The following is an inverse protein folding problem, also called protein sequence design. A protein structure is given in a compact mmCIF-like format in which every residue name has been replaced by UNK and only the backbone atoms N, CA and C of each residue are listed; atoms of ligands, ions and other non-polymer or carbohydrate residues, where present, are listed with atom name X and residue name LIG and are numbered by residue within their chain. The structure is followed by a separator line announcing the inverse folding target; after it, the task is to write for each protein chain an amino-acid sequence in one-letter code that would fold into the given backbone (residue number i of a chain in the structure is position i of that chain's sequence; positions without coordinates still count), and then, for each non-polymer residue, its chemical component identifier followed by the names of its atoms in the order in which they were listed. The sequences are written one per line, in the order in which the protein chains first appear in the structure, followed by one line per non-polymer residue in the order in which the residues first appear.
data_IF_965538991293
#
_entry.id   IF_965538991293
#
_cell.length_a   1.000
_cell.length_b   1.000
_cell.length_c   1.000
_cell.angle_alpha   90.00
_cell.angle_beta   90.00
_cell.angle_gamma   90.00
#
_symmetry.space_group_name_H-M   'P 1'
#
loop_
_entity.id
_entity.type
_entity.pdbx_description
1 polymer ?
#
# COMPACT_ATOMS: atom_id res chain seq x y z
N UNK A 1 3.52 -6.14 -2.43
CA UNK A 1 4.22 -6.77 -1.27
C UNK A 1 5.48 -5.88 -1.36
N UNK A 2 6.78 -5.99 -2.45
CA UNK A 2 8.08 -5.17 -2.32
C UNK A 2 7.49 -3.73 -1.89
N UNK A 3 6.92 -3.17 -2.15
CA UNK A 3 6.79 -0.93 -2.03
C UNK A 3 6.25 -1.29 -0.40
N UNK A 4 6.09 -1.90 0.36
CA UNK A 4 5.41 -2.21 1.42
C UNK A 4 6.90 -2.99 2.60
N UNK A 5 8.11 -3.19 1.81
CA UNK A 5 9.06 -3.42 2.65
C UNK A 5 9.25 -4.75 3.16
N UNK A 6 8.34 -5.74 2.54
CA UNK A 6 8.86 -7.30 3.03
C UNK A 6 10.08 -7.90 2.66
N UNK A 7 10.48 -8.55 3.85
CA UNK A 7 11.77 -9.53 3.45
C UNK A 7 11.28 -11.11 3.51
N UNK A 8 12.04 -11.76 2.60
CA UNK A 8 13.22 -11.71 1.36
C UNK A 8 11.95 -11.24 0.71
N UNK A 9 12.71 -10.48 -0.45
CA UNK A 9 12.57 -9.73 -1.56
C UNK A 9 11.36 -10.83 -2.67
N UNK A 10 10.38 -10.43 -2.86
CA UNK A 10 9.42 -11.53 -3.92
C UNK A 10 9.37 -11.24 -5.38
N UNK A 11 10.18 -12.40 -5.92
CA UNK A 11 9.95 -12.26 -7.44
C UNK A 11 9.47 -12.79 -7.80
N UNK A 12 8.64 -14.08 -7.57
CA UNK A 12 7.78 -14.74 -8.24
C UNK A 12 6.66 -15.59 -7.09
N UNK A 13 5.49 -14.53 -6.68
CA UNK A 13 4.46 -15.08 -5.73
C UNK A 13 4.21 -16.22 -5.32
N UNK A 14 3.90 -17.43 -6.26
CA UNK A 14 3.33 -18.62 -6.17
C UNK A 14 4.90 -19.62 -5.72
N UNK A 15 6.46 -19.02 -5.62
CA UNK A 15 7.25 -19.75 -4.88
C UNK A 15 7.60 -19.07 -3.98
N UNK A 16 7.42 -17.99 -3.74
CA UNK A 16 8.02 -17.11 -2.83
C UNK A 16 6.96 -16.47 -1.17
N UNK A 17 5.59 -17.40 -0.95
CA UNK A 17 5.22 -17.14 -0.32
C UNK A 17 4.71 -18.79 0.10
N UNK A 18 5.52 -19.54 -0.24
CA UNK A 18 4.98 -20.98 0.05
C UNK A 18 5.94 -21.43 1.28
N UNK A 19 6.09 -20.56 2.20
CA UNK A 19 6.27 -20.94 3.68
C UNK A 19 5.71 -19.81 4.46
N UNK A 20 4.72 -18.80 4.18
CA UNK A 20 4.16 -17.80 5.07
C UNK A 20 4.84 -16.87 5.43
N UNK A 21 6.23 -17.07 5.68
CA UNK A 21 6.49 -16.07 6.33
C UNK A 21 6.63 -14.43 5.76
N UNK A 22 6.70 -14.26 3.94
CA UNK A 22 6.23 -13.02 3.90
C UNK A 22 4.46 -12.66 3.82
N UNK A 23 3.76 -13.54 4.26
CA UNK A 23 2.38 -13.49 4.57
C UNK A 23 2.41 -12.66 5.77
N UNK A 24 2.88 -13.52 6.81
CA UNK A 24 2.63 -12.82 8.02
C UNK A 24 3.13 -11.32 8.43
N UNK A 25 4.16 -11.07 7.46
CA UNK A 25 4.98 -9.47 7.76
C UNK A 25 3.61 -8.92 7.16
N UNK A 26 3.05 -9.13 5.74
CA UNK A 26 1.86 -8.48 5.41
C UNK A 26 1.10 -8.20 6.35
N UNK A 27 0.03 -9.32 7.20
CA UNK A 27 0.04 -9.02 8.21
C UNK A 27 -0.20 -8.11 9.60
N UNK A 28 1.11 -8.08 9.79
CA UNK A 28 1.54 -6.78 10.62
C UNK A 28 1.59 -5.63 10.19
N UNK A 29 1.87 -5.45 8.74
CA UNK A 29 1.90 -4.65 7.77
C UNK A 29 0.13 -3.71 7.77
N UNK A 30 -0.24 -4.81 7.65
CA UNK A 30 -2.38 -4.28 7.74
C UNK A 30 -2.52 -3.58 9.25
N UNK A 31 -1.81 -4.89 10.32
CA UNK A 31 -2.36 -4.83 11.44
C UNK A 31 -1.17 -5.26 12.74
N UNK A 32 -0.57 -4.48 12.90
CA UNK A 32 0.47 -4.40 14.09
C UNK A 32 0.16 -5.61 15.34
N UNK A 33 1.08 -6.28 15.59
CA UNK A 33 0.67 -7.34 16.59
C UNK A 33 -0.43 -8.30 16.47
N UNK A 34 -0.97 -8.69 15.39
CA UNK A 34 -1.95 -9.81 15.31
C UNK A 34 -1.36 -10.78 14.91
N UNK A 35 0.36 -10.96 14.31
CA UNK A 35 0.86 -12.05 14.35
C UNK A 35 1.34 -12.75 15.74
N UNK A 36 1.00 -13.99 16.11
CA UNK A 36 1.85 -14.25 17.26
C UNK A 36 3.05 -15.03 16.89
N UNK A 37 3.76 -14.44 16.74
CA UNK A 37 5.74 -14.67 16.55
C UNK A 37 6.11 -16.18 16.94
N UNK A 38 5.82 -16.31 17.82
CA UNK A 38 6.18 -17.64 18.78
C UNK A 38 5.51 -18.49 17.76
N UNK A 39 4.71 -18.83 17.11
CA UNK A 39 3.52 -20.21 16.76
C UNK A 39 4.29 -19.74 15.14
N UNK A 40 5.43 -18.97 14.95
CA UNK A 40 5.91 -19.18 13.85
C UNK A 40 7.45 -19.87 13.49
N UNK A 41 7.15 -20.57 12.23
CA UNK A 41 8.73 -21.50 11.90
C UNK A 41 9.37 -20.14 10.93
N UNK A 42 10.47 -19.52 11.70
CA UNK A 42 11.06 -18.61 11.02
C UNK A 42 12.61 -19.62 10.27
N UNK A 43 13.27 -20.61 11.01
CA UNK A 43 13.97 -21.89 10.73
C UNK A 43 13.62 -23.03 9.92
N UNK A 44 13.66 -23.58 9.00
CA UNK A 44 13.40 -24.77 8.98
C UNK A 44 14.46 -25.84 9.11
N UNK A 45 13.89 -26.86 9.38
CA UNK A 45 14.73 -28.82 9.57
C UNK A 45 14.50 -28.97 8.00
N UNK A 46 15.72 -29.70 7.86
CA UNK A 46 15.78 -30.28 6.50
C UNK A 46 14.66 -31.89 6.06
N UNK A 47 14.39 -32.20 7.29
CA UNK A 47 13.66 -33.36 7.62
C UNK A 47 11.97 -32.86 7.72
N UNK A 48 12.07 -31.78 8.33
CA UNK A 48 10.85 -31.57 8.57
C UNK A 48 10.41 -30.16 7.95
N UNK A 49 10.64 -29.52 7.01
CA UNK A 49 10.94 -28.72 6.24
C UNK A 49 9.11 -27.98 5.65
N UNK A 50 8.75 -29.23 5.10
CA UNK A 50 7.48 -29.32 3.94
C UNK A 50 6.12 -29.04 5.31
N UNK A 51 6.40 -29.84 6.64
CA UNK A 51 5.41 -29.77 7.11
C UNK A 51 5.20 -28.65 8.40
N UNK A 52 6.58 -28.11 8.53
CA UNK A 52 6.57 -26.92 9.55
C UNK A 52 6.15 -25.20 8.56
N UNK A 53 6.21 -25.63 6.85
CA UNK A 53 5.96 -24.37 6.33
C UNK A 53 4.26 -24.73 5.41
N UNK A 54 3.49 -25.74 6.02
CA UNK A 54 2.50 -25.97 5.84
C UNK A 54 1.61 -25.57 7.01
N UNK A 55 2.35 -25.65 8.47
CA UNK A 55 1.79 -25.29 9.73
C UNK A 55 1.89 -23.93 9.39
N UNK A 56 3.01 -23.31 9.19
CA UNK A 56 3.03 -21.78 8.66
C UNK A 56 1.43 -21.34 7.79
N UNK A 57 1.65 -22.18 6.80
CA UNK A 57 0.40 -21.65 6.03
C UNK A 57 -0.72 -21.30 6.55
N UNK A 58 -0.63 -22.66 7.24
CA UNK A 58 -2.25 -22.94 7.64
C UNK A 58 -2.56 -22.19 8.75
N UNK A 59 -1.61 -21.74 9.47
CA UNK A 59 -1.63 -20.30 10.63
C UNK A 59 -1.66 -19.21 9.65
N UNK A 60 -1.38 -18.99 8.32
CA UNK A 60 -1.70 -17.68 8.22
C UNK A 60 -3.22 -17.59 7.65
N UNK A 61 -3.39 -18.68 7.14
CA UNK A 61 -5.05 -19.27 6.84
C UNK A 61 -6.45 -18.53 7.62
N UNK A 62 -5.63 -19.28 8.72
CA UNK A 62 -6.45 -19.24 10.21
C UNK A 62 -6.57 -17.76 11.04
N UNK A 63 -5.17 -16.95 10.55
CA UNK A 63 -5.20 -15.57 10.80
C UNK A 63 -6.16 -15.04 9.75
N UNK A 64 -6.50 -15.07 8.74
CA UNK A 64 -6.94 -14.02 7.71
C UNK A 64 -8.93 -14.95 8.24
N UNK A 65 -8.93 -15.85 8.51
CA UNK A 65 -10.32 -15.95 9.19
C UNK A 65 -10.83 -15.02 10.18
N UNK A 66 -9.89 -15.24 10.90
CA UNK A 66 -10.14 -14.04 12.53
C UNK A 66 -10.26 -12.67 11.83
N UNK A 67 -8.99 -12.05 10.98
CA UNK A 67 -9.68 -10.34 10.49
C UNK A 67 -10.87 -10.61 9.13
N UNK A 68 -11.62 -11.41 8.85
CA UNK A 68 -12.87 -11.74 8.32
C UNK A 68 -12.54 -11.74 6.75
N UNK A 69 -11.56 -12.36 6.67
CA UNK A 69 -11.16 -12.72 5.29
C UNK A 69 -11.92 -13.32 4.72
N UNK A 70 -12.70 -13.37 3.45
CA UNK A 70 -13.15 -14.59 2.52
C UNK A 70 -12.25 -15.39 1.62
N UNK A 71 -11.90 -16.54 2.81
CA UNK A 71 -10.75 -17.75 2.40
C UNK A 71 -11.92 -18.84 2.33
N UNK A 72 -12.72 -18.97 1.46
CA UNK A 72 -13.63 -20.20 1.70
C UNK A 72 -13.19 -20.84 0.59
N UNK A 73 -12.63 -22.27 0.81
CA UNK A 73 -11.49 -23.74 0.19
C UNK A 73 -9.98 -22.78 -0.10
N UNK A 74 -9.56 -22.07 1.00
CA UNK A 74 -8.29 -21.53 0.86
C UNK A 74 -7.78 -22.33 2.53
N UNK A 75 -6.81 -23.48 1.71
CA UNK A 75 -6.13 -24.25 2.90
C UNK A 75 -4.76 -23.82 2.71
N UNK A 76 -3.81 -24.25 3.72
CA UNK A 76 -2.72 -24.04 4.21
C UNK A 76 -1.55 -24.63 3.17
N UNK A 77 -2.30 -25.81 3.01
CA UNK A 77 -1.80 -26.36 1.28
C UNK A 77 -1.56 -25.87 0.46
N UNK A 78 -2.42 -25.47 0.36
CA UNK A 78 -2.89 -24.87 -1.57
C UNK A 78 -1.48 -23.64 -1.61
N UNK A 79 -1.20 -23.04 -0.35
CA UNK A 79 -0.57 -22.23 -0.44
C UNK A 79 0.55 -22.22 -0.54
N UNK A 80 1.10 -23.55 -0.08
CA UNK A 80 2.71 -23.95 0.18
C UNK A 80 2.70 -25.04 -1.51
N UNK A 81 1.93 -25.58 -1.69
CA UNK A 81 1.77 -25.55 -3.13
C UNK A 81 2.01 -24.87 -4.12
N UNK A 82 1.77 -23.50 -3.93
CA UNK A 82 1.80 -22.70 -5.07
C UNK A 82 0.70 -22.45 -6.02
N UNK A 83 -0.68 -23.02 -5.37
CA UNK A 83 -1.87 -23.22 -6.06
C UNK A 83 -1.91 -21.34 -6.72
N UNK A 84 -2.10 -20.77 -7.79
CA UNK A 84 -2.05 -19.69 -8.30
C UNK A 84 -3.46 -19.10 -7.73
N UNK A 85 -4.85 -19.76 -7.95
CA UNK A 85 -5.70 -19.19 -7.61
C UNK A 85 -5.96 -18.63 -6.50
N UNK A 86 -5.66 -19.69 -5.62
CA UNK A 86 -5.85 -20.08 -4.07
C UNK A 86 -4.97 -18.73 -3.61
N UNK A 87 -3.76 -18.99 -3.66
CA UNK A 87 -2.84 -17.78 -3.64
C UNK A 87 -3.03 -16.08 -3.88
N UNK A 88 -3.88 -15.99 -4.76
CA UNK A 88 -4.06 -15.05 -5.19
C UNK A 88 -5.28 -14.28 -4.68
N UNK A 89 -6.04 -15.49 -3.90
CA UNK A 89 -7.13 -15.15 -3.40
C UNK A 89 -6.93 -14.85 -2.20
N UNK A 90 -5.63 -14.76 -1.39
CA UNK A 90 -5.30 -14.78 -0.29
C UNK A 90 -4.72 -13.51 -0.41
N UNK A 91 -3.94 -13.06 -1.45
CA UNK A 91 -3.29 -11.87 -1.53
C UNK A 91 -4.13 -10.56 -2.24
N UNK A 92 -5.36 -11.10 -2.78
CA UNK A 92 -5.74 -9.94 -2.86
C UNK A 92 -6.89 -9.30 -1.38
N UNK A 93 -7.23 -10.51 -1.13
CA UNK A 93 -7.80 -10.37 0.83
C UNK A 93 -6.87 -9.38 1.31
N UNK A 94 -5.61 -9.51 1.38
CA UNK A 94 -4.52 -8.85 2.26
C UNK A 94 -4.21 -7.25 1.59
N UNK A 95 -4.48 -7.29 0.14
CA UNK A 95 -4.57 -6.02 -0.34
C UNK A 95 -5.81 -5.29 -0.25
N UNK A 96 -7.01 -5.97 0.03
CA UNK A 96 -7.91 -5.35 0.26
C UNK A 96 -8.17 -4.95 1.70
N UNK A 97 -7.53 -5.90 2.96
CA UNK A 97 -7.48 -5.52 4.26
C UNK A 97 -6.56 -4.03 4.55
N UNK A 98 -5.51 -4.04 3.69
CA UNK A 98 -4.40 -3.03 3.52
C UNK A 98 -5.38 -1.50 3.52
N UNK A 99 -5.98 -1.84 2.12
CA UNK A 99 -6.73 -0.40 2.21
C UNK A 99 -7.95 0.14 2.67
N UNK A 100 -8.64 -0.77 3.45
CA UNK A 100 -9.72 -0.61 4.36
C UNK A 100 -8.85 0.09 5.26
N UNK A 101 -7.75 -0.85 5.72
CA UNK A 101 -7.37 -0.16 6.95
C UNK A 101 -6.49 1.45 7.05
N UNK A 102 -6.20 1.73 5.72
CA UNK A 102 -6.11 3.55 5.56
C UNK A 102 -6.68 4.24 5.88
N UNK A 103 -7.94 3.65 4.64
CA UNK A 103 -9.78 4.37 4.78
C UNK A 103 -10.16 4.59 6.02
N UNK A 104 -9.90 3.43 7.17
CA UNK A 104 -10.64 3.48 8.11
C UNK A 104 -9.97 4.46 9.21
N UNK A 105 -8.51 4.51 8.96
CA UNK A 105 -8.11 5.76 9.77
C UNK A 105 -8.35 6.79 9.44
N UNK A 106 -9.34 7.05 8.58
CA UNK A 106 -9.45 8.33 7.50
C UNK A 106 -10.58 8.52 8.14
N UNK A 107 -11.77 7.58 8.15
CA UNK A 107 -13.46 7.81 8.02
C UNK A 107 -13.69 5.98 8.06
N UNK A 108 -14.39 6.01 8.85
CA UNK A 108 -15.45 4.38 9.35
C UNK A 108 -16.39 4.45 7.93
N UNK A 109 -16.85 5.25 7.39
CA UNK A 109 -18.00 5.35 6.08
C UNK A 109 -16.73 5.41 4.64
N UNK A 110 -16.68 4.67 3.81
CA UNK A 110 -15.88 4.72 2.83
C UNK A 110 -16.26 6.09 1.84
N UNK A 111 -17.77 6.26 1.60
CA UNK A 111 -18.02 7.50 0.98
C UNK A 111 -17.80 8.36 1.68
N UNK A 112 -17.36 8.87 2.82
CA UNK A 112 -17.00 10.21 3.84
C UNK A 112 -15.47 10.00 3.67
N UNK A 113 -14.84 8.37 3.66
CA UNK A 113 -13.29 8.57 3.43
C UNK A 113 -12.94 9.24 2.24
N UNK A 114 -13.57 8.87 1.41
CA UNK A 114 -13.43 9.64 -0.33
C UNK A 114 -13.35 11.07 -0.06
N UNK A 115 -14.67 11.12 0.63
CA UNK A 115 -14.75 12.61 0.68
C UNK A 115 -13.39 13.63 1.52
N UNK A 116 -13.01 13.16 2.62
CA UNK A 116 -12.22 13.37 3.48
C UNK A 116 -10.91 13.80 2.85
N UNK A 117 -10.54 12.67 1.83
CA UNK A 117 -8.94 12.51 1.34
C UNK A 117 -9.27 13.46 0.39
N UNK A 118 -10.07 13.72 -0.42
CA UNK A 118 -10.28 14.87 -1.79
C UNK A 118 -10.38 16.22 -1.03
N UNK A 119 -10.76 16.58 0.48
CA UNK A 119 -11.06 17.67 1.14
C UNK A 119 -9.49 17.96 1.64
N UNK A 120 -8.91 17.35 2.20
CA UNK A 120 -7.37 17.53 2.37
C UNK A 120 -6.33 17.40 1.34
N UNK A 121 -6.44 16.79 0.53
CA UNK A 121 -5.68 16.97 -0.92
C UNK A 121 -5.94 18.62 -1.47
N UNK A 122 -6.71 18.88 -1.60
CA UNK A 122 -7.29 20.32 -1.84
C UNK A 122 -6.97 20.92 -1.06
N UNK A 123 -7.08 21.16 0.50
CA UNK A 123 -6.52 22.04 1.86
C UNK A 123 -5.07 22.22 1.35
N UNK A 124 -4.36 21.24 1.16
CA UNK A 124 -2.88 21.21 1.10
C UNK A 124 -2.47 22.05 -0.05
N UNK A 125 -3.13 22.00 -1.53
CA UNK A 125 -2.90 22.00 -2.61
C UNK A 125 -3.22 23.55 -2.28
N UNK A 126 -3.87 24.46 -1.58
CA UNK A 126 -4.94 25.36 -2.22
C UNK A 126 -5.08 26.31 -3.50
N UNK A 127 -4.21 26.99 -3.35
CA UNK A 127 -4.44 28.08 -5.24
C UNK A 127 -3.19 27.09 -6.08
N UNK A 128 -2.73 26.16 -5.58
CA UNK A 128 -2.07 25.93 -6.79
C UNK A 128 -2.28 25.22 -7.73
N UNK A 129 -3.97 23.99 -7.40
CA UNK A 129 -4.25 22.88 -7.85
C UNK A 129 -5.62 22.66 -7.03
N UNK A 130 -6.46 22.33 -7.95
CA UNK A 130 -8.15 22.03 -7.06
C UNK A 130 -8.50 20.65 -8.06
N UNK A 131 -9.18 19.87 -7.34
CA UNK A 131 -9.88 18.47 -8.30
C UNK A 131 -11.35 18.23 -7.48
N UNK A 132 -12.19 17.75 -8.10
CA UNK A 132 -13.49 17.65 -7.77
C UNK A 132 -13.47 16.15 -7.75
N UNK A 133 -12.74 15.17 -7.98
CA UNK A 133 -12.99 13.64 -7.42
C UNK A 133 -11.31 12.92 -8.41
N UNK A 134 -11.98 11.84 -7.50
CA UNK A 134 -10.18 11.12 -8.19
C UNK A 134 -10.33 10.26 -9.88
N UNK A 135 -11.54 10.60 -10.58
CA UNK A 135 -11.66 10.35 -11.80
C UNK A 135 -11.81 11.27 -12.64
N UNK A 136 -11.21 12.71 -12.27
CA UNK A 136 -10.69 13.31 -12.72
C UNK A 136 -9.93 13.20 -13.55
N UNK A 137 -9.94 13.60 -15.22
CA UNK A 137 -8.93 13.39 -16.33
C UNK A 137 -7.82 14.51 -15.90
N UNK A 138 -7.58 15.61 -15.21
CA UNK A 138 -6.67 16.53 -15.13
C UNK A 138 -6.07 16.01 -13.79
N UNK A 139 -6.10 14.68 -13.79
CA UNK A 139 -5.31 13.86 -12.81
C UNK A 139 -4.16 13.01 -13.83
N UNK A 140 -4.39 12.93 -14.66
CA UNK A 140 -3.65 12.00 -15.74
C UNK A 140 -2.56 12.38 -15.85
N UNK A 141 -2.04 13.54 -15.86
CA UNK A 141 -0.97 14.34 -16.18
C UNK A 141 0.39 13.83 -14.96
N UNK A 142 0.11 13.48 -13.90
CA UNK A 142 0.32 13.73 -12.37
C UNK A 142 1.06 14.22 -12.13
N UNK A 143 0.64 15.95 -13.09
CA UNK A 143 0.99 17.18 -11.77
C UNK A 143 0.04 17.51 -10.49
N UNK A 144 -0.86 17.47 -10.69
CA UNK A 144 -1.31 17.43 -9.18
C UNK A 144 -0.84 16.61 -7.98
N UNK A 145 -0.41 15.39 -8.22
CA UNK A 145 -0.32 14.34 -7.71
C UNK A 145 1.25 15.07 -7.39
N UNK A 146 2.74 15.40 -8.20
CA UNK A 146 3.49 16.22 -7.70
C UNK A 146 3.50 17.33 -7.14
N UNK A 147 2.93 18.23 -7.67
CA UNK A 147 2.44 19.45 -6.77
C UNK A 147 2.09 19.18 -5.16
N UNK A 148 1.08 18.35 -4.63
CA UNK A 148 0.75 17.56 -3.42
C UNK A 148 1.92 17.08 -2.65
N UNK A 149 2.42 16.26 -3.54
CA UNK A 149 4.04 15.94 -2.76
C UNK A 149 5.08 16.89 -2.39
N UNK A 150 5.26 17.84 -3.46
CA UNK A 150 6.12 19.37 -2.98
C UNK A 150 6.06 19.76 -1.79
N UNK A 151 4.20 19.78 -1.80
CA UNK A 151 3.53 20.42 -0.52
C UNK A 151 3.97 19.43 1.40
N UNK A 152 3.74 18.42 0.83
CA UNK A 152 4.41 17.71 2.01
C UNK A 152 5.39 17.42 2.15
N UNK A 153 6.56 17.80 1.02
CA UNK A 153 7.84 17.53 1.05
C UNK A 153 8.91 18.53 0.34
N UNK A 154 8.61 20.05 0.41
CA UNK A 154 9.60 20.97 -0.34
C UNK A 154 10.83 20.61 -1.40
N UNK A 155 11.95 19.92 -0.55
CA UNK A 155 13.02 19.09 -1.05
C UNK A 155 12.64 17.85 -1.83
N UNK A 156 11.51 17.47 -1.76
CA UNK A 156 11.76 16.16 -2.32
C UNK A 156 11.42 15.89 -3.61
N UNK A 157 10.97 17.57 -4.36
CA UNK A 157 10.32 17.42 -6.23
C UNK A 157 11.64 17.78 -6.77
N UNK A 158 12.19 17.20 -7.75
CA UNK A 158 13.23 18.36 -8.93
C UNK A 158 12.30 18.52 -10.22
N UNK A 159 11.83 19.45 -10.63
CA UNK A 159 10.67 20.13 -11.61
C UNK A 159 11.30 20.10 -12.72
N UNK A 160 12.70 19.82 -12.91
CA UNK A 160 13.63 19.58 -14.08
C UNK A 160 13.08 18.63 -14.89
N UNK A 161 12.72 17.31 -13.69
CA UNK A 161 12.35 15.94 -14.38
C UNK A 161 10.76 15.77 -14.91
N UNK A 162 9.94 17.33 -14.50
CA UNK A 162 9.00 17.14 -14.80
C UNK A 162 8.30 17.73 -15.91
N UNK A 163 7.48 17.07 -16.79
CA UNK A 163 7.39 17.29 -18.02
C UNK A 163 5.86 18.45 -17.38
N UNK A 164 6.04 19.29 -17.01
CA UNK A 164 4.72 20.39 -16.95
C UNK A 164 3.73 20.48 -17.87
N UNK A 165 4.13 20.97 -18.89
CA UNK A 165 2.94 20.53 -20.51
C UNK A 165 3.30 19.12 -21.32
N UNK A 166 2.36 17.99 -20.30
CA UNK A 166 2.91 16.57 -21.00
C UNK A 166 1.17 16.55 -21.57
N UNK A 167 1.15 16.17 -22.68
CA UNK A 167 0.55 15.80 -23.58
C UNK A 167 0.45 14.58 -24.12
N UNK A 168 1.60 14.40 -24.40
CA UNK A 168 1.66 12.95 -24.88
C UNK A 168 1.58 11.73 -24.23
N UNK A 169 1.25 10.23 -24.04
CA UNK A 169 1.18 9.36 -23.02
C UNK A 169 2.72 8.96 -22.17
N UNK A 170 3.54 9.39 -23.44
CA UNK A 170 4.87 8.77 -22.15
C UNK A 170 5.36 9.68 -21.45
N UNK A 171 5.12 10.87 -21.89
CA UNK A 171 5.32 11.62 -21.01
C UNK A 171 4.38 12.24 -19.35
N UNK A 172 3.45 11.70 -19.44
CA UNK A 172 1.81 11.43 -18.66
C UNK A 172 2.72 10.27 -17.94
N UNK A 173 3.29 9.00 -18.26
CA UNK A 173 3.61 8.13 -17.62
C UNK A 173 5.27 8.47 -17.43
N UNK A 174 5.81 9.08 -17.35
CA UNK A 174 7.14 9.65 -16.95
C UNK A 174 7.08 10.56 -15.59
N UNK A 175 6.20 11.42 -15.57
CA UNK A 175 5.49 12.28 -14.35
C UNK A 175 4.96 10.86 -13.19
N UNK A 176 3.92 10.54 -14.01
CA UNK A 176 3.34 9.24 -13.13
C UNK A 176 4.39 8.25 -12.51
N UNK A 177 5.11 7.75 -12.95
CA UNK A 177 6.31 6.91 -12.36
C UNK A 177 6.68 8.11 -11.30
N UNK A 178 7.68 9.19 -12.05
CA UNK A 178 8.28 10.12 -11.03
C UNK A 178 7.55 10.37 -9.51
N UNK A 179 6.02 10.90 -9.48
CA UNK A 179 5.35 10.78 -8.34
C UNK A 179 5.45 9.60 -7.37
N UNK A 180 5.25 8.41 -8.25
CA UNK A 180 5.11 6.96 -7.26
C UNK A 180 6.55 7.06 -6.72
N UNK A 181 7.74 7.43 -7.47
CA UNK A 181 8.97 7.17 -6.93
C UNK A 181 9.08 8.39 -5.42
N UNK A 182 8.85 9.66 -5.81
CA UNK A 182 9.25 10.18 -4.57
C UNK A 182 8.77 10.10 -3.80
N UNK A 183 6.82 9.51 -3.31
CA UNK A 183 6.00 9.00 -2.64
C UNK A 183 6.39 8.25 -1.93
N UNK A 184 7.02 7.15 -2.70
CA UNK A 184 7.56 6.02 -1.95
C UNK A 184 9.04 6.35 -1.26
N UNK A 185 9.51 7.41 -1.77
CA UNK A 185 11.14 8.33 -1.65
C UNK A 185 10.25 8.48 -0.44
N UNK A 186 9.22 9.29 0.35
CA UNK A 186 8.77 9.85 1.54
C UNK A 186 8.41 8.85 2.27
N UNK A 187 8.04 7.34 2.16
CA UNK A 187 7.58 6.59 3.11
C UNK A 187 5.94 5.91 2.67
N UNK A 188 5.69 6.64 2.00
CA UNK A 188 4.13 6.27 1.85
C UNK A 188 4.06 5.02 0.76
N UNK A 189 3.61 4.04 0.98
CA UNK A 189 3.67 2.68 1.15
C UNK A 189 2.52 2.39 -0.46
N UNK A 190 2.83 3.07 -1.54
CA UNK A 190 1.90 3.00 -2.80
C UNK A 190 2.04 2.27 -3.66
N UNK A 191 1.13 1.34 -3.98
CA UNK A 191 1.15 0.15 -4.49
C UNK A 191 0.67 0.24 -5.81
N UNK A 192 0.13 1.62 -6.81
CA UNK A 192 -0.51 1.72 -7.84
C UNK A 192 0.74 2.09 -8.93
N UNK A 193 -0.03 1.52 -9.80
CA UNK A 193 1.22 1.86 -11.31
C UNK A 193 0.83 3.17 -11.68
N UNK A 194 1.75 3.50 -12.68
CA UNK A 194 1.66 4.91 -13.44
C UNK A 194 0.60 5.27 -13.98
N UNK A 195 0.78 3.42 -15.27
CA UNK A 195 -0.59 3.45 -15.77
C UNK A 195 -2.08 3.85 -14.98
N UNK A 196 -2.10 3.25 -13.95
CA UNK A 196 -3.23 3.51 -13.00
C UNK A 196 -3.39 5.20 -12.78
N UNK A 197 -2.47 5.94 -12.93
CA UNK A 197 -2.70 7.27 -12.77
C UNK A 197 -3.42 8.01 -14.64
N UNK A 198 -2.53 7.33 -15.55
CA UNK A 198 -2.96 8.00 -16.83
C UNK A 198 -3.79 7.53 -17.24
N UNK A 199 -4.61 6.33 -16.90
CA UNK A 199 -5.58 6.01 -17.10
C UNK A 199 -6.87 6.20 -16.29
N UNK A 200 -6.45 6.76 -15.26
CA UNK A 200 -7.40 7.69 -14.00
C UNK A 200 -8.08 6.56 -13.57
N UNK A 201 -7.37 5.29 -13.22
CA UNK A 201 -8.03 4.44 -12.09
C UNK A 201 -8.43 4.93 -11.34
N UNK A 202 -9.94 5.48 -11.25
CA UNK A 202 -10.26 6.07 -10.11
C UNK A 202 -10.03 5.74 -8.51
N UNK A 203 -10.24 4.53 -8.28
CA UNK A 203 -10.40 3.28 -6.92
C UNK A 203 -8.51 3.20 -6.59
N UNK A 204 -7.30 3.32 -7.65
CA UNK A 204 -6.33 3.29 -7.53
C UNK A 204 -5.83 4.52 -7.49
N UNK A 205 -6.23 5.72 -8.11
CA UNK A 205 -5.72 6.87 -7.59
C UNK A 205 -6.08 7.54 -6.36
N UNK A 206 -7.67 6.72 -6.16
CA UNK A 206 -7.78 6.99 -4.90
C UNK A 206 -6.55 6.76 -3.53
N UNK A 207 -6.08 6.01 -4.20
CA UNK A 207 -5.50 4.68 -2.71
C UNK A 207 -4.14 5.20 -2.89
N UNK A 208 -3.55 5.90 -3.43
CA UNK A 208 -2.21 6.72 -3.89
C UNK A 208 -2.16 8.00 -2.95
N UNK A 209 -3.77 8.83 -2.80
CA UNK A 209 -3.52 10.38 -1.68
C UNK A 209 -3.87 9.44 -0.33
N UNK A 210 -5.01 8.54 0.08
CA UNK A 210 -5.19 7.95 1.03
C UNK A 210 -3.59 7.66 1.69
N UNK A 211 -2.63 6.79 0.56
CA UNK A 211 -1.29 6.67 1.62
C UNK A 211 -0.95 7.92 1.69
N UNK A 212 -0.93 9.08 0.77
CA UNK A 212 -0.19 10.38 1.36
C UNK A 212 -0.37 10.92 2.76
N UNK A 213 -1.33 11.13 2.80
CA UNK A 213 -2.30 11.33 3.59
C UNK A 213 -1.72 10.64 5.09
N UNK A 214 -2.05 9.20 5.20
CA UNK A 214 -1.85 8.31 6.09
C UNK A 214 -0.30 8.95 6.43
N UNK A 215 0.78 9.03 5.84
CA UNK A 215 1.92 8.93 5.93
C UNK A 215 2.76 10.59 6.31
N UNK A 216 1.75 11.72 6.06
CA UNK A 216 1.38 12.92 6.51
C UNK A 216 0.70 13.22 8.31
N UNK A 217 -0.25 12.11 8.49
CA UNK A 217 -0.83 12.35 9.94
C UNK A 217 0.34 11.74 10.84
N UNK A 218 0.97 10.52 10.09
CA UNK A 218 1.97 9.65 11.05
C UNK A 218 3.47 10.87 11.52
N UNK A 219 3.41 11.28 10.45
CA UNK A 219 4.44 12.66 10.67
C UNK A 219 4.22 13.47 11.80
N UNK A 220 3.37 14.15 11.54
CA UNK A 220 2.53 14.90 12.32
C UNK A 220 2.42 14.91 13.61
N UNK A 221 1.89 13.56 14.06
CA UNK A 221 1.84 12.44 15.45
C UNK A 221 3.43 12.66 15.81
N UNK A 222 4.23 11.97 15.11
CA UNK A 222 5.29 11.73 15.72
C UNK A 222 6.32 12.85 15.69
N UNK A 223 5.82 14.55 15.41
CA UNK A 223 6.52 15.75 15.69
C UNK A 223 6.06 16.14 17.77
N UNK A 224 4.93 15.96 17.50
CA UNK A 224 4.35 16.30 18.60
C UNK A 224 4.66 15.33 20.00
N UNK A 225 4.91 14.05 19.45
CA UNK A 225 5.82 13.26 20.86
C UNK A 225 6.87 13.49 20.65
N UNK A 226 7.63 14.08 20.06
CA UNK A 226 9.47 14.86 20.04
C UNK A 226 9.26 15.52 21.43
N UNK A 227 8.44 16.40 20.95
CA UNK A 227 8.06 17.89 21.79
C UNK A 227 7.67 17.91 23.11
N UNK A 228 6.77 16.63 23.43
CA UNK A 228 6.23 17.02 24.92
C UNK A 228 7.41 16.28 25.61
N UNK A 229 8.46 15.36 25.36
CA UNK A 229 9.07 14.53 25.42
C UNK A 229 10.64 15.70 25.67
N UNK A 230 10.56 17.33 25.43
CA UNK A 230 11.29 18.13 25.64
C UNK A 230 10.83 19.41 26.63
N UNK A 231 9.47 19.21 27.09
CA UNK A 231 8.94 20.11 28.04
C UNK A 231 8.66 19.36 29.69
#
# INVERSE_FOLDING_TARGET
MNSMGVSPYVHYIYNDLTDGLIVFQLYDICKPGVVDWNKVHKKFNKLKANFEKIENCNYACQLGNKLEFSLVGVGGKDIHDGNQTLTLALVWQLMRAYTISILSGVSTDSKNAEKAILAWANERLGKDAHFNGFGDSNLSDGIILIKLIEKLKPSGVDWKLVNQAAHTEEEKLANARYAIGIARKMGAKVYALPEDIVEVKQKMVMTIFACLMARDTSTTNGQKLTESHQA
#
